data_IF_302560900743
#
_entry.id   IF_302560900743
#
_cell.length_a   1.000
_cell.length_b   1.000
_cell.length_c   1.000
_cell.angle_alpha   90.00
_cell.angle_beta   90.00
_cell.angle_gamma   90.00
#
_symmetry.space_group_name_H-M   'P 1'
#
loop_
_entity.id
_entity.type
_entity.pdbx_description
1 polymer ?
#
# COMPACT_ATOMS: atom_id res chain seq x y z
N UNK A 1 7.77 1.92 -9.06
CA UNK A 1 6.60 1.02 -8.50
C UNK A 1 5.36 1.77 -8.54
N UNK A 2 5.09 3.11 -8.37
CA UNK A 2 3.81 3.83 -8.76
C UNK A 2 3.22 4.03 -9.95
N UNK A 3 4.13 3.79 -11.61
CA UNK A 3 3.97 4.09 -12.54
C UNK A 3 2.83 2.77 -12.98
N UNK A 4 2.92 1.48 -12.65
CA UNK A 4 1.95 0.49 -12.57
C UNK A 4 0.53 0.67 -12.40
N UNK A 5 0.52 1.04 -11.25
CA UNK A 5 -1.03 1.25 -10.42
C UNK A 5 -1.41 2.84 -11.04
N UNK A 6 -0.71 3.74 -11.08
CA UNK A 6 -1.38 5.30 -11.61
C UNK A 6 -1.87 4.77 -13.44
N UNK A 7 -1.46 3.99 -13.97
CA UNK A 7 -1.19 3.49 -15.78
C UNK A 7 -3.21 2.52 -15.21
N UNK A 8 -2.90 1.72 -14.66
CA UNK A 8 -4.48 0.57 -13.82
C UNK A 8 -5.19 1.54 -13.60
N UNK A 9 -4.96 2.65 -12.79
CA UNK A 9 -5.76 3.72 -11.95
C UNK A 9 -6.59 4.06 -13.62
N UNK A 10 -6.12 4.90 -13.85
CA UNK A 10 -5.80 5.68 -14.95
C UNK A 10 -6.73 5.16 -16.53
N UNK A 11 -6.52 3.89 -16.38
CA UNK A 11 -7.08 2.98 -17.44
C UNK A 11 -8.30 2.35 -16.93
N UNK A 12 -8.60 2.08 -15.80
CA UNK A 12 -9.77 1.04 -15.13
C UNK A 12 -10.67 1.69 -14.72
N UNK A 13 -10.53 3.49 -14.24
CA UNK A 13 -11.54 4.59 -13.96
C UNK A 13 -12.59 4.47 -15.51
N UNK A 14 -12.02 5.33 -16.22
CA UNK A 14 -12.90 5.22 -17.21
C UNK A 14 -13.47 3.23 -18.21
N UNK A 15 -12.98 3.09 -17.49
CA UNK A 15 -13.31 1.26 -18.30
C UNK A 15 -14.62 0.92 -17.69
N UNK A 16 -14.30 1.04 -16.17
CA UNK A 16 -15.96 1.09 -15.48
C UNK A 16 -16.46 2.15 -15.62
N UNK A 17 -16.37 3.46 -16.00
CA UNK A 17 -17.28 4.40 -16.16
C UNK A 17 -18.01 3.84 -17.98
N UNK A 18 -17.22 2.90 -18.59
CA UNK A 18 -18.27 3.15 -20.34
C UNK A 18 -18.56 1.58 -19.99
N UNK A 19 -18.06 0.48 -18.91
CA UNK A 19 -19.00 -0.95 -18.83
C UNK A 19 -20.23 -0.50 -18.41
N UNK A 20 -21.76 -0.60 -18.98
CA UNK A 20 -22.55 -0.35 -18.81
C UNK A 20 -23.58 1.21 -18.66
N UNK A 21 -24.73 1.58 -18.39
CA UNK A 21 -25.43 2.35 -18.60
C UNK A 21 -24.60 3.82 -17.97
N UNK A 22 -24.42 5.18 -18.26
CA UNK A 22 -23.79 6.05 -18.08
C UNK A 22 -24.13 6.73 -17.04
N UNK A 23 -25.88 6.55 -17.18
CA UNK A 23 -26.56 6.97 -15.93
C UNK A 23 -26.02 6.49 -15.12
N UNK A 24 -25.39 5.49 -14.57
CA UNK A 24 -25.17 4.41 -13.59
C UNK A 24 -23.76 3.97 -12.79
N UNK A 25 -23.06 4.75 -14.10
CA UNK A 25 -21.23 4.51 -14.00
C UNK A 25 -20.79 5.18 -13.37
N UNK A 26 -21.25 6.52 -12.46
CA UNK A 26 -20.55 7.04 -11.27
C UNK A 26 -20.57 6.56 -9.93
N UNK A 27 -21.89 5.69 -10.03
CA UNK A 27 -22.34 4.95 -8.90
C UNK A 27 -21.73 3.80 -8.81
N UNK A 28 -21.22 3.15 -9.53
CA UNK A 28 -20.51 1.55 -9.63
C UNK A 28 -18.65 2.28 -9.54
N UNK A 29 -17.88 3.71 -10.25
CA UNK A 29 -17.12 3.89 -9.34
C UNK A 29 -17.07 4.03 -8.44
N UNK A 30 -17.86 5.09 -7.20
CA UNK A 30 -17.80 5.25 -6.38
C UNK A 30 -18.53 4.14 -5.43
N UNK A 31 -18.78 3.00 -5.12
CA UNK A 31 -19.00 1.52 -4.93
C UNK A 31 -17.11 1.18 -5.45
N UNK A 32 -17.10 1.06 -6.55
CA UNK A 32 -15.50 0.53 -6.04
C UNK A 32 -14.32 0.87 -5.56
N UNK A 33 -14.38 2.31 -5.64
CA UNK A 33 -13.35 3.27 -4.48
C UNK A 33 -14.01 3.01 -3.08
N UNK A 34 -15.09 2.66 -2.48
CA UNK A 34 -15.13 2.29 -1.45
C UNK A 34 -14.92 1.34 -0.86
N UNK A 35 -14.61 0.75 -1.46
CA UNK A 35 -13.25 -0.91 -1.56
C UNK A 35 -11.76 -0.67 -1.25
N UNK A 36 -11.22 0.68 -1.93
CA UNK A 36 -10.25 0.85 -1.48
C UNK A 36 -9.84 1.42 -0.07
N UNK A 37 -10.58 2.20 0.84
CA UNK A 37 -10.42 2.43 2.30
C UNK A 37 -10.87 1.12 2.75
N UNK A 38 -11.80 0.07 2.85
CA UNK A 38 -11.96 -0.95 3.47
C UNK A 38 -10.48 -2.16 3.51
N UNK A 39 -9.93 -2.08 2.22
CA UNK A 39 -8.66 -3.42 2.16
C UNK A 39 -7.60 -2.55 3.06
N UNK A 40 -7.42 -1.27 2.62
CA UNK A 40 -6.48 -0.08 3.52
C UNK A 40 -6.61 -0.62 5.31
N UNK A 41 -8.00 -0.84 5.39
CA UNK A 41 -8.13 -1.04 6.90
C UNK A 41 -7.30 -2.37 7.28
N UNK A 42 -7.89 -3.45 5.96
CA UNK A 42 -8.07 -4.97 6.46
C UNK A 42 -6.54 -5.54 6.33
N UNK A 43 -5.49 -4.57 5.23
CA UNK A 43 -4.20 -4.97 5.38
C UNK A 43 -3.30 -4.07 6.22
N UNK A 44 -4.17 -3.25 7.15
CA UNK A 44 -3.44 -2.37 7.95
C UNK A 44 -3.80 -3.24 9.41
N UNK A 45 -5.12 -4.13 9.36
CA UNK A 45 -5.04 -4.95 10.83
C UNK A 45 -4.28 -6.66 10.28
N UNK A 46 -4.13 -6.76 9.25
CA UNK A 46 -3.08 -7.92 9.14
C UNK A 46 -2.01 -7.25 9.23
N UNK A 47 -1.63 -6.52 8.89
CA UNK A 47 0.53 -5.79 8.94
C UNK A 47 0.48 -6.00 10.38
N UNK A 48 -0.52 -5.21 11.19
CA UNK A 48 -0.26 -4.83 12.57
C UNK A 48 0.03 -6.47 13.26
N UNK A 49 -0.62 -7.10 13.08
CA UNK A 49 -0.63 -8.48 13.38
C UNK A 49 0.97 -8.76 12.98
N UNK A 50 0.88 -9.11 11.93
CA UNK A 50 2.41 -9.37 11.36
C UNK A 50 3.45 -8.92 11.92
N UNK A 51 3.88 -7.57 11.81
CA UNK A 51 4.62 -6.55 12.78
C UNK A 51 4.81 -7.01 13.68
N UNK A 52 3.72 -6.92 14.68
CA UNK A 52 3.90 -7.67 16.29
C UNK A 52 4.86 -8.79 16.40
N UNK A 53 4.42 -9.62 15.49
CA UNK A 53 4.93 -11.44 15.69
C UNK A 53 6.34 -10.78 15.53
N UNK A 54 7.09 -10.21 14.38
CA UNK A 54 8.03 -10.00 13.96
C UNK A 54 8.74 -9.30 15.13
N UNK A 55 8.37 -8.02 15.28
CA UNK A 55 8.53 -7.17 16.40
C UNK A 55 8.87 -8.18 17.70
N UNK A 56 8.08 -9.10 18.11
CA UNK A 56 8.90 -9.93 19.94
C UNK A 56 9.81 -10.64 19.15
N UNK A 57 9.71 -11.40 17.87
CA UNK A 57 11.27 -11.75 17.82
C UNK A 57 12.42 -11.12 17.51
N UNK A 58 12.01 -9.79 16.89
CA UNK A 58 13.21 -8.67 16.94
C UNK A 58 13.70 -8.40 18.34
N UNK A 59 13.05 -8.16 19.35
CA UNK A 59 12.94 -7.79 20.68
C UNK A 59 13.95 -9.11 21.55
N UNK A 60 13.86 -10.14 21.11
CA UNK A 60 14.65 -11.17 21.80
C UNK A 60 16.02 -11.11 21.36
N UNK A 61 16.04 -11.07 20.04
CA UNK A 61 17.73 -10.39 19.51
C UNK A 61 18.02 -9.14 20.65
N UNK A 62 18.68 -9.80 21.98
CA UNK A 62 19.07 -8.91 22.74
C UNK A 62 20.79 -8.17 22.41
N UNK A 63 20.50 -7.13 21.90
CA UNK A 63 21.50 -5.55 21.00
C UNK A 63 21.70 -6.08 19.99
N UNK A 64 22.04 -4.76 19.45
CA UNK A 64 22.27 -3.93 18.24
C UNK A 64 21.93 -4.16 16.97
N UNK A 65 21.69 -5.46 16.73
CA UNK A 65 20.84 -6.36 15.45
C UNK A 65 19.64 -5.77 15.35
N UNK A 66 18.78 -5.50 15.52
CA UNK A 66 17.11 -4.71 15.35
C UNK A 66 17.11 -3.51 15.11
N UNK A 67 18.65 -2.75 15.73
CA UNK A 67 18.89 -1.43 15.94
C UNK A 67 19.99 -1.32 14.16
N UNK A 68 20.25 -2.16 13.65
CA UNK A 68 21.10 -1.70 12.24
C UNK A 68 19.82 -2.57 11.28
N UNK A 69 18.97 -3.27 11.88
CA UNK A 69 17.89 -3.87 10.57
C UNK A 69 17.35 -2.43 10.52
N UNK A 70 16.98 -1.73 11.25
CA UNK A 70 15.99 -0.69 11.40
C UNK A 70 16.55 0.50 10.54
N UNK A 71 17.79 0.83 10.71
CA UNK A 71 18.81 1.52 10.02
C UNK A 71 18.76 1.40 8.72
N UNK A 72 18.77 0.19 8.63
CA UNK A 72 19.39 -0.16 6.79
C UNK A 72 18.00 -0.52 6.25
N UNK A 73 17.07 -0.73 6.76
CA UNK A 73 15.79 -0.47 6.20
C UNK A 73 15.23 0.64 6.10
N UNK A 74 15.45 1.93 6.77
CA UNK A 74 15.02 3.27 6.83
C UNK A 74 15.99 4.30 5.77
N UNK A 75 17.19 3.62 6.16
CA UNK A 75 18.06 4.09 4.96
C UNK A 75 17.71 3.27 3.13
N UNK A 76 17.27 2.34 3.17
CA UNK A 76 17.08 2.03 2.40
C UNK A 76 15.36 2.54 1.69
N UNK A 77 14.44 2.67 2.14
CA UNK A 77 12.93 3.65 2.49
C UNK A 77 13.33 4.88 1.64
N UNK A 78 14.41 5.37 2.74
CA UNK A 78 14.89 7.08 1.86
C UNK A 78 15.32 6.74 1.04
N UNK A 79 16.44 6.28 0.67
CA UNK A 79 17.40 6.35 -0.97
C UNK A 79 16.21 6.17 -1.61
N UNK A 80 15.06 4.80 -2.08
CA UNK A 80 14.13 4.89 -2.42
C UNK A 80 13.05 5.86 -2.87
N UNK A 81 12.70 6.87 -1.82
CA UNK A 81 12.52 8.30 -1.83
C UNK A 81 13.15 9.13 -2.99
N UNK A 82 14.62 9.14 -2.80
CA UNK A 82 15.28 9.84 -3.45
C UNK A 82 15.45 9.35 -5.07
N UNK A 83 15.30 8.35 -5.46
CA UNK A 83 15.49 7.51 -6.22
C UNK A 83 13.79 7.69 -7.12
N UNK A 84 12.56 8.01 -6.51
CA UNK A 84 11.44 8.26 -6.70
C UNK A 84 11.33 9.48 -7.27
N UNK A 85 12.17 10.58 -7.47
CA UNK A 85 12.07 11.90 -7.29
C UNK A 85 12.92 12.58 -8.83
N UNK A 86 13.97 11.58 -8.68
CA UNK A 86 15.06 11.90 -9.97
C UNK A 86 14.73 10.80 -11.59
#
# INVERSE_FOLDING_TARGET
MTCGLSFLETTANPYVLSMGDSSTATRRLNLAQAFNPMGSIIVMFVASMVILINLNGTIFIHGYGGLYCLIGVSACMSLRERHAQA
#
